data_IF_686461395408
#
_entry.id   IF_686461395408
#
_cell.length_a   1.000
_cell.length_b   1.000
_cell.length_c   1.000
_cell.angle_alpha   90.00
_cell.angle_beta   90.00
_cell.angle_gamma   90.00
#
_symmetry.space_group_name_H-M   'P 1'
#
loop_
_entity.id
_entity.type
_entity.pdbx_description
1 polymer ?
#
# COMPACT_ATOMS: atom_id res chain seq x y z
N UNK A 1 26.14 -5.99 -32.35
CA UNK A 1 27.32 -6.39 -32.00
C UNK A 1 28.02 -5.62 -31.53
N UNK A 2 29.29 -5.50 -30.76
CA UNK A 2 30.37 -4.13 -30.24
C UNK A 2 31.29 -4.84 -30.15
N UNK A 3 32.51 -4.31 -30.52
CA UNK A 3 33.57 -4.85 -31.14
C UNK A 3 33.54 -6.49 -31.22
N UNK A 4 32.87 -6.82 -32.55
CA UNK A 4 32.51 -8.15 -32.46
C UNK A 4 32.69 -9.11 -31.57
N UNK A 5 31.76 -8.68 -30.71
CA UNK A 5 31.28 -9.23 -29.64
C UNK A 5 30.41 -9.36 -29.56
N UNK A 6 28.86 -10.57 -29.44
CA UNK A 6 27.76 -10.64 -29.17
C UNK A 6 27.37 -9.35 -27.98
N UNK A 7 26.60 -8.34 -28.36
CA UNK A 7 25.62 -7.26 -27.28
C UNK A 7 24.95 -8.17 -26.47
N UNK A 8 25.15 -8.40 -24.80
CA UNK A 8 24.30 -9.28 -24.00
C UNK A 8 23.41 -8.55 -23.42
N UNK A 9 23.34 -6.77 -23.22
CA UNK A 9 22.30 -5.86 -22.68
C UNK A 9 22.32 -4.81 -23.34
N UNK A 10 21.95 -3.79 -23.34
CA UNK A 10 21.84 -2.28 -23.64
C UNK A 10 21.63 -1.71 -21.98
N UNK A 11 22.47 -0.84 -21.55
CA UNK A 11 22.45 0.04 -20.65
C UNK A 11 22.03 1.71 -20.74
N UNK A 12 21.25 2.32 -20.43
CA UNK A 12 20.92 3.18 -20.62
C UNK A 12 20.79 3.80 -19.26
N UNK A 13 21.24 5.25 -19.10
CA UNK A 13 21.16 5.85 -17.54
C UNK A 13 20.90 6.92 -17.83
N UNK A 14 19.95 7.97 -16.99
CA UNK A 14 19.53 9.39 -16.58
C UNK A 14 19.88 9.84 -15.29
N UNK A 15 20.33 10.88 -15.19
CA UNK A 15 20.18 11.33 -13.76
C UNK A 15 19.73 12.88 -13.95
N UNK A 16 18.25 12.32 -12.94
CA UNK A 16 17.52 13.81 -13.20
C UNK A 16 17.64 14.88 -12.24
N UNK A 17 17.92 16.17 -12.69
CA UNK A 17 18.15 17.20 -12.48
C UNK A 17 17.54 17.99 -11.76
N UNK A 18 16.08 17.97 -12.27
CA UNK A 18 14.64 18.80 -12.03
C UNK A 18 13.87 17.49 -11.34
N UNK A 19 12.84 18.42 -10.24
CA UNK A 19 11.70 17.74 -9.95
C UNK A 19 10.88 18.41 -10.27
N UNK A 20 9.43 18.33 -10.43
CA UNK A 20 8.48 18.68 -10.26
C UNK A 20 7.31 18.60 -9.14
N UNK A 21 6.89 19.79 -8.47
CA UNK A 21 6.49 19.89 -7.46
C UNK A 21 5.02 19.43 -8.15
N UNK A 22 4.13 19.10 -6.56
CA UNK A 22 2.43 18.78 -7.00
C UNK A 22 1.76 19.89 -7.47
N UNK A 23 1.92 21.35 -7.78
CA UNK A 23 1.67 22.21 -8.19
C UNK A 23 2.37 22.75 -9.32
N UNK A 24 3.12 21.58 -10.10
CA UNK A 24 3.45 21.70 -11.29
C UNK A 24 4.76 22.84 -12.00
N UNK A 25 5.40 23.03 -10.02
CA UNK A 25 6.78 24.36 -10.48
C UNK A 25 8.26 23.26 -10.60
N UNK A 26 8.90 23.40 -11.53
CA UNK A 26 9.83 23.23 -11.49
C UNK A 26 10.99 23.36 -10.37
N UNK A 27 11.67 22.17 -9.60
CA UNK A 27 12.28 22.78 -8.59
C UNK A 27 13.80 22.35 -8.85
N UNK A 28 14.96 23.10 -9.02
CA UNK A 28 16.24 22.44 -9.33
C UNK A 28 17.01 22.54 -7.96
N UNK A 29 18.40 21.80 -8.25
CA UNK A 29 18.90 21.65 -7.24
C UNK A 29 19.52 22.83 -6.12
N UNK A 30 19.01 23.89 -6.39
CA UNK A 30 19.22 24.87 -5.52
C UNK A 30 17.70 24.99 -4.23
N UNK A 31 16.95 23.75 -4.13
CA UNK A 31 16.05 23.64 -3.54
C UNK A 31 16.17 22.14 -2.79
N UNK A 32 17.97 21.90 -2.57
CA UNK A 32 18.72 20.56 -1.87
C UNK A 32 17.39 19.02 -2.22
N UNK A 33 17.30 19.30 -3.56
CA UNK A 33 16.85 17.83 -3.84
C UNK A 33 17.53 17.32 -4.39
N UNK A 34 17.80 16.29 -3.57
CA UNK A 34 18.78 14.87 -3.75
C UNK A 34 18.70 14.01 -5.63
N UNK A 35 19.26 14.24 -6.38
CA UNK A 35 19.37 13.55 -7.72
C UNK A 35 19.17 12.34 -7.63
N UNK A 36 18.39 12.06 -8.24
CA UNK A 36 17.81 10.58 -8.79
C UNK A 36 18.32 9.58 -9.92
N UNK A 37 19.14 8.91 -9.43
CA UNK A 37 20.04 8.44 -11.03
C UNK A 37 18.95 7.01 -11.83
N UNK A 38 18.67 7.05 -12.91
CA UNK A 38 17.95 5.75 -13.46
C UNK A 38 18.35 5.36 -14.37
N UNK A 39 18.85 4.00 -13.79
CA UNK A 39 19.49 2.96 -14.64
C UNK A 39 18.05 1.87 -15.50
N UNK A 40 18.78 2.07 -16.68
CA UNK A 40 17.53 0.98 -17.41
C UNK A 40 18.22 -0.06 -18.29
N UNK A 41 18.27 -1.30 -17.82
CA UNK A 41 18.94 -2.08 -18.47
C UNK A 41 18.13 -3.13 -19.36
N UNK A 42 18.55 -3.58 -20.25
CA UNK A 42 17.42 -4.38 -21.41
C UNK A 42 18.34 -5.29 -22.06
N UNK A 43 18.10 -6.82 -21.59
CA UNK A 43 19.14 -7.92 -22.36
C UNK A 43 18.29 -8.13 -23.57
N UNK A 44 19.39 -8.30 -24.51
CA UNK A 44 19.03 -9.20 -25.81
C UNK A 44 17.98 -9.88 -26.04
N UNK A 45 18.11 -10.95 -24.88
CA UNK A 45 17.51 -12.31 -24.81
C UNK A 45 16.96 -12.74 -23.43
N UNK A 46 16.13 -12.91 -23.72
CA UNK A 46 14.72 -13.08 -22.82
C UNK A 46 14.97 -14.45 -21.74
N UNK A 47 16.14 -13.84 -21.26
CA UNK A 47 16.43 -15.72 -20.31
C UNK A 47 15.83 -15.86 -18.70
N UNK A 48 14.95 -15.18 -18.65
CA UNK A 48 13.75 -15.67 -17.41
C UNK A 48 14.26 -14.81 -16.35
N UNK A 49 13.65 -14.98 -14.99
CA UNK A 49 13.92 -14.00 -13.70
C UNK A 49 14.66 -14.15 -13.32
N UNK A 50 15.54 -15.17 -13.48
CA UNK A 50 16.27 -15.96 -12.66
C UNK A 50 17.79 -15.04 -12.89
N UNK A 51 17.65 -15.46 -13.97
CA UNK A 51 19.01 -14.42 -15.05
C UNK A 51 18.69 -13.07 -14.08
N UNK A 52 17.58 -11.99 -14.59
CA UNK A 52 17.29 -10.80 -14.14
C UNK A 52 17.86 -10.55 -12.52
N UNK A 53 17.85 -11.91 -11.74
CA UNK A 53 18.08 -11.67 -10.70
C UNK A 53 19.75 -11.80 -10.43
N UNK A 54 20.28 -12.67 -11.15
CA UNK A 54 21.73 -12.78 -11.37
C UNK A 54 22.67 -11.86 -11.81
N UNK A 55 21.76 -10.73 -12.63
CA UNK A 55 22.49 -9.79 -13.29
C UNK A 55 22.42 -8.52 -12.26
N UNK A 56 21.28 -8.24 -11.94
CA UNK A 56 21.10 -6.97 -10.54
C UNK A 56 22.00 -7.47 -9.06
N UNK A 57 22.38 -8.40 -8.64
CA UNK A 57 22.88 -9.22 -7.52
C UNK A 57 24.14 -9.45 -8.25
N UNK A 58 24.48 -9.80 -8.65
CA UNK A 58 26.45 -10.12 -9.32
C UNK A 58 26.70 -9.03 -10.22
N UNK A 59 26.23 -8.40 -11.08
CA UNK A 59 26.62 -7.23 -11.59
C UNK A 59 26.41 -6.02 -11.30
N UNK A 60 25.35 -5.55 -10.86
CA UNK A 60 24.72 -4.19 -10.66
C UNK A 60 25.26 -3.78 -9.03
N UNK A 61 24.78 -4.47 -8.23
CA UNK A 61 24.95 -4.60 -6.74
C UNK A 61 26.24 -4.61 -6.30
N UNK A 62 27.11 -4.99 -6.65
CA UNK A 62 28.78 -4.79 -6.04
C UNK A 62 29.39 -3.49 -7.02
N UNK A 63 28.83 -2.66 -8.02
CA UNK A 63 28.95 -1.75 -8.31
C UNK A 63 28.35 -0.55 -7.63
N UNK A 64 27.62 -0.52 -7.45
CA UNK A 64 26.28 0.28 -6.76
C UNK A 64 26.29 0.34 -5.29
N UNK A 65 26.51 -0.72 -4.94
CA UNK A 65 26.45 -0.87 -3.01
C UNK A 65 25.58 -0.31 -2.66
N UNK A 66 24.06 -1.17 -3.00
CA UNK A 66 22.86 -0.29 -1.90
C UNK A 66 22.64 -1.02 -1.11
N UNK A 67 22.23 -0.08 0.10
CA UNK A 67 21.80 -0.21 1.23
C UNK A 67 20.90 -1.56 1.20
N UNK A 68 19.29 -1.09 0.51
CA UNK A 68 18.27 -1.81 0.21
C UNK A 68 18.07 -2.15 -1.04
N UNK A 69 17.75 -3.34 -1.15
CA UNK A 69 17.76 -4.04 -2.42
C UNK A 69 16.03 -4.57 -2.63
N UNK A 70 15.34 -3.85 -3.24
CA UNK A 70 13.57 -4.27 -3.47
C UNK A 70 13.36 -4.71 -4.99
N UNK A 71 12.70 -5.85 -4.75
CA UNK A 71 12.99 -6.84 -6.53
C UNK A 71 10.69 -6.37 -6.54
N UNK A 72 10.61 -6.00 -7.50
CA UNK A 72 8.99 -5.44 -7.98
C UNK A 72 8.68 -6.31 -9.13
N UNK A 73 7.70 -7.23 -8.85
CA UNK A 73 7.39 -8.07 -10.00
C UNK A 73 5.21 -8.51 -9.75
N UNK A 74 4.95 -8.07 -10.83
CA UNK A 74 3.30 -7.86 -11.51
C UNK A 74 3.36 -9.63 -12.13
N UNK A 75 1.79 -9.91 -11.86
CA UNK A 75 1.77 -11.31 -12.57
C UNK A 75 1.94 -11.07 -14.21
N UNK A 76 2.06 -12.36 -14.79
CA UNK A 76 1.66 -12.44 -16.36
C UNK A 76 1.08 -11.72 -17.24
N UNK A 77 0.03 -11.58 -16.37
CA UNK A 77 -1.06 -10.73 -17.24
C UNK A 77 -1.08 -8.84 -16.73
N UNK A 78 -0.08 -8.66 -16.04
CA UNK A 78 -0.19 -7.45 -15.68
C UNK A 78 -0.63 -7.15 -14.61
N UNK A 79 -1.29 -7.92 -13.62
CA UNK A 79 -2.08 -7.93 -12.71
C UNK A 79 -2.04 -8.35 -11.34
N UNK A 80 -2.08 -7.95 -10.47
CA UNK A 80 -1.92 -8.06 -8.90
C UNK A 80 -1.37 -7.24 -8.36
N UNK A 81 -0.93 -7.68 -6.82
CA UNK A 81 -1.25 -7.01 -5.31
C UNK A 81 -0.23 -5.76 -5.90
N UNK A 82 0.69 -5.75 -6.60
CA UNK A 82 1.54 -4.28 -6.74
C UNK A 82 1.15 -3.57 -7.74
N UNK A 83 0.02 -3.99 -8.78
CA UNK A 83 -0.43 -3.11 -9.80
C UNK A 83 -1.70 -2.82 -9.00
N UNK A 84 -2.10 -3.41 -7.89
CA UNK A 84 -3.14 -2.34 -6.92
C UNK A 84 -2.98 -1.76 -6.19
N UNK A 85 -1.66 -1.61 -5.76
CA UNK A 85 -0.71 -0.74 -4.85
C UNK A 85 -0.79 0.50 -5.71
N UNK A 86 0.22 0.51 -6.74
CA UNK A 86 0.04 1.56 -7.46
C UNK A 86 -0.85 2.29 -8.28
N UNK A 87 -2.42 1.55 -8.11
CA UNK A 87 -3.74 2.04 -8.92
C UNK A 87 -4.19 3.25 -8.29
N UNK A 88 -3.73 3.45 -6.85
CA UNK A 88 -4.49 4.71 -6.47
C UNK A 88 -3.69 6.27 -7.65
N UNK A 89 -2.30 6.02 -7.63
CA UNK A 89 -1.66 6.88 -9.02
C UNK A 89 -2.20 7.28 -10.11
N UNK A 90 -2.59 5.85 -10.38
CA UNK A 90 -3.69 6.04 -11.81
C UNK A 90 -5.17 6.80 -12.08
N UNK A 91 -5.44 6.90 -10.29
CA UNK A 91 -7.13 7.43 -10.52
C UNK A 91 -6.79 9.03 -10.13
N UNK A 92 -5.42 9.50 -9.84
CA UNK A 92 -5.44 11.13 -9.75
C UNK A 92 -5.46 11.19 -11.53
N UNK A 93 -6.57 11.78 -12.06
CA UNK A 93 -7.26 12.22 -12.81
C UNK A 93 -7.82 11.58 -13.84
N UNK A 94 -8.70 10.72 -13.35
CA UNK A 94 -9.84 9.54 -14.12
C UNK A 94 -10.82 10.15 -13.34
N UNK A 95 -12.18 9.78 -13.70
CA UNK A 95 -13.23 9.57 -13.34
C UNK A 95 -13.19 8.44 -12.35
N UNK A 96 -12.65 8.26 -11.29
CA UNK A 96 -13.11 7.47 -10.62
C UNK A 96 -14.18 7.55 -9.54
N UNK A 97 -15.14 6.43 -9.56
CA UNK A 97 -16.02 6.57 -8.70
C UNK A 97 -15.42 6.57 -7.21
N UNK A 98 -16.44 7.27 -6.62
CA UNK A 98 -16.05 8.33 -4.54
C UNK A 98 -15.52 7.08 -3.71
N UNK A 99 -16.24 6.11 -3.75
CA UNK A 99 -15.87 4.77 -3.55
C UNK A 99 -14.56 4.12 -3.43
N UNK A 100 -13.62 3.91 -5.01
CA UNK A 100 -12.64 3.61 -5.16
C UNK A 100 -12.22 5.03 -4.68
N UNK A 101 -12.08 6.39 -4.58
CA UNK A 101 -11.23 7.16 -4.53
C UNK A 101 -10.73 7.08 -2.89
N UNK A 102 -11.37 7.30 -2.33
CA UNK A 102 -11.51 7.10 -0.76
C UNK A 102 -10.95 5.63 -0.19
N UNK A 103 -11.25 4.47 -1.19
CA UNK A 103 -10.46 3.46 -1.09
C UNK A 103 -9.34 3.45 -1.07
N UNK A 104 -8.32 4.29 -2.13
CA UNK A 104 -6.93 4.59 -2.31
C UNK A 104 -6.46 5.15 -1.77
N UNK A 105 -7.02 5.68 -0.59
CA UNK A 105 -6.14 6.65 0.50
C UNK A 105 -5.81 6.12 1.31
N UNK A 106 -6.10 4.62 1.58
CA UNK A 106 -5.57 3.40 2.29
C UNK A 106 -4.96 2.26 1.58
N UNK A 107 -4.20 2.80 0.58
CA UNK A 107 -3.40 1.58 -0.70
C UNK A 107 -2.57 0.38 0.11
N UNK A 108 -2.28 1.10 1.14
CA UNK A 108 -1.48 0.10 2.06
C UNK A 108 -2.28 -1.08 2.79
N UNK A 109 -3.29 -0.38 3.16
CA UNK A 109 -4.53 -1.45 3.59
C UNK A 109 -5.10 -2.73 2.30
N UNK A 110 -5.28 -2.08 1.17
CA UNK A 110 -5.68 -2.92 0.03
C UNK A 110 -4.85 -3.73 -0.50
N UNK A 111 -3.16 -3.23 -0.44
CA UNK A 111 -2.78 -4.66 -0.60
C UNK A 111 -2.34 -5.24 0.08
N UNK A 112 -2.44 -5.39 1.03
CA UNK A 112 -2.51 -6.06 2.63
C UNK A 112 -3.68 -7.01 2.32
N UNK A 113 -4.87 -6.97 1.73
CA UNK A 113 -6.06 -7.82 1.63
C UNK A 113 -5.75 -8.47 0.49
N UNK A 114 -4.94 -8.02 -0.63
CA UNK A 114 -4.73 -8.46 -1.86
C UNK A 114 -3.42 -9.23 -1.72
N UNK A 115 -3.15 -9.19 -0.91
CA UNK A 115 -1.62 -10.31 -0.72
C UNK A 115 -2.08 -11.38 -0.21
N UNK A 116 -3.24 -11.63 0.84
CA UNK A 116 -3.78 -12.65 1.29
C UNK A 116 -4.69 -13.32 0.61
N UNK A 117 -5.46 -12.41 0.14
CA UNK A 117 -6.42 -12.87 -0.78
C UNK A 117 -6.18 -13.60 -1.91
N UNK A 118 -4.88 -13.72 -2.75
CA UNK A 118 -3.98 -13.92 -3.78
C UNK A 118 -4.80 -15.67 -4.05
N UNK A 119 -4.88 -15.46 -5.15
CA UNK A 119 -5.39 -17.06 -6.07
C UNK A 119 -4.45 -17.69 -6.14
N UNK A 120 -4.57 -19.33 -5.74
CA UNK A 120 -3.95 -20.23 -5.59
C UNK A 120 -2.53 -19.90 -5.07
N UNK A 121 -2.77 -19.12 -3.81
CA UNK A 121 -1.45 -19.12 -3.10
C UNK A 121 -1.77 -19.01 -1.55
N UNK A 122 -0.76 -19.31 -0.70
CA UNK A 122 -1.19 -19.38 1.10
C UNK A 122 -0.39 -18.28 1.73
N UNK A 123 -0.31 -16.94 1.04
CA UNK A 123 0.59 -15.97 2.35
C UNK A 123 -0.41 -15.66 3.15
N UNK A 124 0.49 -15.67 3.89
CA UNK A 124 0.28 -14.97 5.43
C UNK A 124 0.51 -13.97 6.15
N UNK A 125 0.23 -12.80 6.15
CA UNK A 125 0.55 -11.95 6.74
C UNK A 125 1.52 -11.59 8.22
N UNK A 126 2.30 -11.44 8.75
CA UNK A 126 2.96 -11.59 10.30
C UNK A 126 3.52 -10.17 10.46
N UNK A 127 2.94 -9.59 11.71
CA UNK A 127 3.62 -8.54 12.58
C UNK A 127 5.19 -8.57 12.94
N UNK A 128 5.64 -8.45 13.05
CA UNK A 128 7.63 -8.05 13.11
C UNK A 128 7.89 -7.00 14.41
N UNK A 129 8.00 -7.33 15.38
CA UNK A 129 7.99 -6.75 16.46
C UNK A 129 9.47 -5.44 15.99
N UNK A 130 10.45 -5.87 15.69
CA UNK A 130 11.49 -5.15 15.47
C UNK A 130 11.68 -4.76 14.40
N UNK A 131 11.12 -4.75 13.80
CA UNK A 131 10.93 -3.92 12.51
C UNK A 131 10.43 -2.42 12.83
N UNK A 132 10.92 -1.31 12.44
CA UNK A 132 10.73 0.41 12.74
C UNK A 132 11.05 0.85 11.51
N UNK A 133 9.83 1.95 11.60
CA UNK A 133 10.13 2.79 10.64
C UNK A 133 9.66 4.18 11.31
N UNK A 134 10.28 5.22 10.90
CA UNK A 134 10.44 6.51 10.98
C UNK A 134 9.20 7.51 10.04
N UNK A 135 8.57 8.38 10.53
CA UNK A 135 7.16 8.74 9.72
C UNK A 135 7.51 10.16 10.50
N UNK A 136 7.28 11.24 9.47
CA UNK A 136 6.96 12.83 9.49
C UNK A 136 5.70 12.78 10.99
N UNK A 137 5.83 13.82 11.89
CA UNK A 137 4.72 14.04 13.09
C UNK A 137 4.25 15.41 12.52
N UNK A 138 3.12 15.01 12.16
CA UNK A 138 2.08 16.54 12.17
C UNK A 138 2.54 17.91 13.10
N UNK A 139 2.79 19.32 13.00
CA UNK A 139 3.16 19.87 13.90
C UNK A 139 2.36 20.89 14.36
N UNK A 140 1.29 20.80 13.07
CA UNK A 140 0.06 21.97 13.60
C UNK A 140 -1.35 20.66 13.76
N UNK A 141 -2.40 21.62 14.60
CA UNK A 141 -3.56 20.89 14.99
C UNK A 141 -4.41 20.67 13.39
N UNK A 142 -4.95 21.58 12.33
CA UNK A 142 -5.26 21.62 11.17
C UNK A 142 -4.64 20.32 10.17
N UNK A 143 -3.27 19.80 10.51
CA UNK A 143 -2.57 19.12 10.21
C UNK A 143 -2.85 17.68 10.43
N UNK A 144 -2.81 17.97 11.97
CA UNK A 144 -3.05 16.25 12.48
C UNK A 144 -4.53 15.86 12.07
N UNK A 145 -5.79 17.41 11.93
CA UNK A 145 -7.26 16.90 12.07
C UNK A 145 -7.18 16.39 10.36
N UNK A 146 -6.69 16.97 9.60
CA UNK A 146 -6.81 16.20 7.96
C UNK A 146 -6.05 14.76 8.29
N UNK A 147 -4.69 14.56 8.92
CA UNK A 147 -4.44 12.94 8.64
C UNK A 147 -5.52 12.28 9.21
N UNK A 148 -6.05 12.47 10.25
CA UNK A 148 -6.76 11.32 10.95
C UNK A 148 -8.22 11.71 9.85
N UNK A 149 -8.74 12.26 9.74
CA UNK A 149 -9.84 12.30 8.68
C UNK A 149 -9.51 11.44 7.22
N UNK A 150 -7.83 11.86 6.91
CA UNK A 150 -7.76 10.89 5.61
C UNK A 150 -7.69 9.00 6.25
N UNK A 151 -6.85 8.65 7.35
CA UNK A 151 -6.85 7.63 7.78
C UNK A 151 -8.22 6.93 8.11
N UNK A 152 -8.96 7.84 8.95
CA UNK A 152 -10.78 7.22 9.30
C UNK A 152 -11.36 6.94 7.62
N UNK A 153 -11.73 7.60 6.70
CA UNK A 153 -12.30 7.38 5.21
C UNK A 153 -11.75 6.12 5.15
N UNK A 154 -10.03 6.23 4.84
CA UNK A 154 -9.15 5.07 4.38
C UNK A 154 -9.62 3.60 4.54
N UNK A 155 -9.37 3.91 5.84
CA UNK A 155 -9.83 2.33 7.21
C UNK A 155 -11.35 2.20 6.85
N UNK A 156 -12.31 2.97 6.95
CA UNK A 156 -13.44 2.60 6.78
C UNK A 156 -13.84 2.20 5.44
N UNK A 157 -13.57 2.57 4.29
CA UNK A 157 -13.93 2.01 3.01
C UNK A 157 -12.88 0.97 2.85
N UNK A 158 -12.21 0.96 3.27
CA UNK A 158 -11.08 -0.41 2.75
C UNK A 158 -11.63 -2.21 3.72
N UNK A 159 -12.12 -1.36 5.21
CA UNK A 159 -12.87 -2.75 5.68
C UNK A 159 -13.97 -2.93 5.01
N UNK A 160 -15.32 -2.06 4.69
CA UNK A 160 -16.35 -2.28 3.69
C UNK A 160 -15.72 -3.14 2.32
N UNK A 161 -14.66 -3.01 1.87
CA UNK A 161 -14.09 -3.63 0.59
C UNK A 161 -13.56 -4.74 0.96
N UNK A 162 -12.50 -5.37 2.10
CA UNK A 162 -12.38 -6.55 2.05
C UNK A 162 -13.25 -7.36 2.93
N UNK A 163 -14.14 -6.93 3.10
CA UNK A 163 -15.92 -7.59 4.00
C UNK A 163 -16.52 -7.79 2.74
N UNK A 164 -16.47 -7.16 1.97
CA UNK A 164 -17.72 -7.36 0.78
C UNK A 164 -16.67 -8.74 -0.42
N UNK A 165 -15.24 -8.71 -0.21
CA UNK A 165 -14.99 -9.44 -0.70
C UNK A 165 -13.94 -10.82 -0.20
N UNK A 166 -14.55 -10.96 0.98
CA UNK A 166 -14.49 -12.24 1.62
C UNK A 166 -14.17 -13.48 0.83
N UNK A 167 -15.39 -13.30 0.34
CA UNK A 167 -15.84 -15.06 -0.77
C UNK A 167 -13.87 -15.12 -1.48
N UNK A 168 -13.57 -13.91 -1.77
CA UNK A 168 -12.36 -14.85 -2.68
C UNK A 168 -11.33 -15.62 -1.67
N UNK A 169 -11.46 -15.68 -0.52
CA UNK A 169 -10.69 -16.31 0.63
C UNK A 169 -10.64 -17.75 -0.04
N UNK A 170 -12.19 -18.06 -0.57
CA UNK A 170 -11.93 -19.33 -1.08
C UNK A 170 -11.01 -20.03 -2.38
N UNK A 171 -10.86 -19.11 -2.96
CA UNK A 171 -9.92 -19.11 -3.75
C UNK A 171 -8.53 -19.30 -3.62
N UNK A 172 -7.77 -19.35 -2.28
CA UNK A 172 -6.80 -19.20 -1.83
C UNK A 172 -6.45 -21.10 -1.99
N UNK A 173 -5.25 -21.17 -1.12
CA UNK A 173 -4.16 -21.93 -1.15
C UNK A 173 -4.21 -22.22 0.23
N UNK A 174 -4.89 -21.94 1.39
CA UNK A 174 -4.34 -21.68 2.60
C UNK A 174 -5.24 -23.13 3.07
N UNK A 175 -4.20 -23.49 4.38
CA UNK A 175 -4.81 -24.57 4.88
C UNK A 175 -6.37 -24.74 5.56
N UNK A 176 -6.72 -25.48 5.85
CA UNK A 176 -8.80 -25.44 6.05
C UNK A 176 -8.29 -24.96 7.79
N UNK A 177 -7.12 -25.10 8.33
CA UNK A 177 -7.09 -24.44 9.89
C UNK A 177 -6.25 -22.51 9.66
N UNK A 178 -5.92 -22.43 8.65
CA UNK A 178 -5.77 -20.43 8.50
C UNK A 178 -6.86 -20.08 7.58
N UNK A 179 -7.65 -20.94 6.77
CA UNK A 179 -8.68 -20.59 6.01
C UNK A 179 -10.01 -20.11 7.13
N UNK A 180 -9.78 -20.80 8.06
CA UNK A 180 -10.74 -21.03 9.30
C UNK A 180 -10.86 -20.09 10.58
N UNK A 181 -9.20 -19.41 10.22
CA UNK A 181 -8.81 -18.22 11.04
C UNK A 181 -9.36 -17.00 10.58
N UNK A 182 -8.86 -16.88 9.01
CA UNK A 182 -8.98 -15.51 8.57
C UNK A 182 -10.61 -15.10 8.21
N UNK A 183 -11.44 -16.28 8.27
CA UNK A 183 -12.79 -15.97 8.10
C UNK A 183 -13.31 -15.45 9.36
N UNK A 184 -12.67 -16.18 10.67
CA UNK A 184 -12.75 -15.59 12.08
C UNK A 184 -12.26 -14.35 12.44
N UNK A 185 -11.25 -14.09 12.09
CA UNK A 185 -10.77 -12.71 11.85
C UNK A 185 -11.92 -11.62 10.93
N UNK A 186 -12.19 -12.30 10.13
CA UNK A 186 -13.55 -11.23 9.28
C UNK A 186 -14.74 -11.27 9.74
N UNK A 187 -15.18 -12.22 10.47
CA UNK A 187 -16.50 -11.84 11.29
C UNK A 187 -15.90 -11.20 12.76
N UNK A 188 -14.94 -10.75 12.96
CA UNK A 188 -14.18 -9.85 14.27
C UNK A 188 -14.36 -8.65 13.48
N UNK A 189 -13.60 -8.35 12.47
CA UNK A 189 -13.54 -7.17 11.52
C UNK A 189 -15.16 -6.47 11.40
N UNK A 190 -15.81 -7.18 11.08
CA UNK A 190 -17.21 -7.05 10.19
C UNK A 190 -18.11 -6.23 11.78
N UNK A 191 -17.90 -7.41 13.02
CA UNK A 191 -18.62 -6.70 14.43
C UNK A 191 -17.62 -5.47 14.87
N UNK A 192 -16.43 -5.65 14.90
CA UNK A 192 -15.84 -4.04 14.69
C UNK A 192 -16.88 -3.28 14.03
N UNK A 193 -16.57 -3.19 12.97
CA UNK A 193 -17.67 -2.18 11.93
C UNK A 193 -18.74 -1.55 12.67
N UNK A 194 -19.88 -2.48 12.45
CA UNK A 194 -20.69 -2.49 13.09
C UNK A 194 -21.12 -1.34 15.04
N UNK A 195 -20.22 -1.57 15.36
CA UNK A 195 -19.75 -1.10 16.79
C UNK A 195 -19.77 0.23 16.19
N UNK A 196 -18.26 0.05 15.23
CA UNK A 196 -17.69 1.87 15.12
C UNK A 196 -19.28 2.85 14.36
N UNK A 197 -19.56 2.26 13.49
CA UNK A 197 -20.81 2.87 12.45
C UNK A 197 -21.99 2.89 14.14
N UNK A 198 -22.36 2.44 14.80
CA UNK A 198 -23.27 2.74 16.31
C UNK A 198 -22.53 3.27 16.87
N UNK A 199 -21.43 3.75 17.04
CA UNK A 199 -20.40 3.66 18.14
C UNK A 199 -20.78 5.45 18.20
N UNK A 200 -20.92 6.63 17.91
CA UNK A 200 -21.20 7.71 17.66
C UNK A 200 -22.62 8.03 18.68
N UNK A 201 -23.74 7.42 17.98
CA UNK A 201 -25.33 7.18 18.32
C UNK A 201 -25.13 6.42 19.83
N UNK A 202 -24.07 5.53 20.22
CA UNK A 202 -24.35 5.06 21.27
C UNK A 202 -23.38 6.06 22.19
N UNK A 203 -23.12 6.39 22.31
CA UNK A 203 -21.88 7.24 22.82
C UNK A 203 -23.15 8.99 22.88
N UNK A 204 -24.07 9.27 21.70
CA UNK A 204 -24.68 10.57 22.32
C UNK A 204 -25.98 9.47 23.16
N UNK A 205 -26.73 8.95 23.16
CA UNK A 205 -27.03 8.20 23.81
C UNK A 205 -26.89 8.44 25.08
N UNK A 206 -25.69 7.50 25.33
CA UNK A 206 -24.74 7.62 27.03
C UNK A 206 -24.92 8.85 27.21
N UNK A 207 -24.43 9.89 26.94
CA UNK A 207 -24.73 11.34 27.21
C UNK A 207 -25.78 12.06 27.74
N UNK A 208 -26.51 11.81 26.98
CA UNK A 208 -27.94 12.45 27.68
C UNK A 208 -28.58 11.31 28.29
N UNK A 209 -28.49 10.24 28.89
CA UNK A 209 -29.02 9.71 29.63
C UNK A 209 -27.86 10.05 30.68
N UNK A 210 -26.77 9.87 30.88
CA UNK A 210 -25.98 10.60 31.86
C UNK A 210 -26.18 12.32 32.14
N UNK A 211 -26.27 13.38 31.35
CA UNK A 211 -26.41 14.35 31.44
C UNK A 211 -28.42 14.45 32.29
N UNK A 212 -29.57 13.54 31.73
CA UNK A 212 -30.37 13.86 32.60
C UNK A 212 -30.39 13.39 33.90
N UNK A 213 -29.51 12.49 34.43
CA UNK A 213 -29.16 11.39 35.65
C UNK A 213 -28.99 12.08 36.62
N UNK A 214 -27.42 13.53 36.30
CA UNK A 214 -26.99 14.02 37.01
C UNK A 214 -28.09 15.05 36.85
N UNK A 215 -29.17 15.52 36.45
CA UNK A 215 -30.08 16.56 36.42
C UNK A 215 -30.89 16.13 37.10
N UNK A 216 -31.27 14.76 37.68
CA UNK A 216 -32.66 14.84 38.46
C UNK A 216 -32.25 15.04 40.19
N UNK A 217 -32.83 15.89 40.40
CA UNK A 217 -32.54 16.24 42.02
C UNK A 217 -33.13 15.25 43.24
N UNK A 218 -33.97 14.20 42.77
CA UNK A 218 -33.96 12.93 43.36
C UNK A 218 -32.89 11.96 44.08
N UNK A 219 -31.86 11.97 43.12
CA UNK A 219 -30.75 11.36 43.53
C UNK A 219 -29.67 12.54 44.44
#
# INVERSE_FOLDING_TARGET
>A
MVQDQPVTAHIYEFTTQLSVDSDLKFKGLEKGIVPTQIIFCMKERNQKKINSHWWMFNAFCPLLQPNVCVLLKNNEIGRGPLALYFKGETLAGRDADVFTSNMYLAEDRILCWELVAKRGHNWVLKYVKSAWGETDVPNEVPEFISQRCRWLNGSFFAAIYSLAHIGQMSRTKHSRKQALALYFEGLYNFLNLLFAWFGLANYYIFFVLLSSSLKDPSL
#
